data_IF_374555674149
#
_entry.id   IF_374555674149
#
_cell.length_a   1.000
_cell.length_b   1.000
_cell.length_c   1.000
_cell.angle_alpha   90.00
_cell.angle_beta   90.00
_cell.angle_gamma   90.00
#
_symmetry.space_group_name_H-M   'P 1'
#
loop_
_entity.id
_entity.type
_entity.pdbx_description
1 polymer ?
#
# COMPACT_ATOMS: atom_id res chain seq x y z
N UNK A 1 12.17 -75.75 10.95
CA UNK A 1 13.20 -75.46 9.41
C UNK A 1 13.78 -74.53 9.63
N UNK A 2 15.43 -74.40 10.32
CA UNK A 2 16.24 -74.70 9.57
C UNK A 2 16.15 -73.84 7.98
N UNK A 3 16.98 -72.80 7.96
CA UNK A 3 18.58 -72.93 7.70
C UNK A 3 19.61 -72.07 7.68
N UNK A 4 19.96 -71.44 8.84
CA UNK A 4 21.78 -71.01 9.06
C UNK A 4 22.51 -69.88 8.01
N UNK A 5 23.02 -69.07 8.54
CA UNK A 5 24.22 -68.83 9.06
C UNK A 5 25.39 -68.38 8.18
N UNK A 6 26.25 -67.47 8.11
CA UNK A 6 26.70 -66.71 9.52
C UNK A 6 27.91 -65.87 9.06
N UNK A 7 28.78 -64.96 9.89
CA UNK A 7 29.94 -64.59 9.91
C UNK A 7 30.89 -64.26 9.06
N UNK A 8 31.98 -63.37 9.40
CA UNK A 8 32.63 -62.32 10.32
C UNK A 8 33.61 -61.97 9.39
N UNK A 9 34.22 -60.75 10.02
CA UNK A 9 35.74 -60.20 10.28
C UNK A 9 36.13 -60.20 8.54
N UNK A 10 37.29 -59.04 8.55
CA UNK A 10 38.06 -57.83 9.59
C UNK A 10 38.79 -56.59 8.51
N UNK A 11 39.20 -55.83 8.51
CA UNK A 11 40.62 -54.85 8.03
C UNK A 11 41.22 -55.59 7.05
N UNK A 12 42.10 -54.56 5.97
CA UNK A 12 42.98 -54.85 5.35
C UNK A 12 43.06 -53.22 4.67
N UNK A 13 43.68 -52.67 4.87
CA UNK A 13 44.08 -51.02 4.39
C UNK A 13 45.15 -51.30 3.40
N UNK A 14 44.68 -50.53 2.10
CA UNK A 14 46.03 -50.46 1.34
C UNK A 14 45.25 -49.22 0.72
N UNK A 15 46.32 -48.24 1.29
CA UNK A 15 46.38 -46.54 0.51
C UNK A 15 46.88 -46.68 -0.82
N UNK A 16 46.10 -46.27 -1.92
CA UNK A 16 46.83 -45.93 -3.21
C UNK A 16 46.60 -44.79 -3.18
N UNK A 17 47.66 -44.16 -2.91
CA UNK A 17 47.68 -42.44 -3.55
C UNK A 17 47.28 -41.83 -5.23
N UNK A 18 46.30 -41.90 -5.36
CA UNK A 18 45.81 -41.03 -6.91
C UNK A 18 46.11 -39.52 -6.70
N UNK A 19 46.67 -39.19 -7.47
CA UNK A 19 46.98 -37.53 -7.60
C UNK A 19 45.30 -37.05 -8.44
N UNK A 20 45.11 -35.76 -7.86
CA UNK A 20 44.22 -35.19 -8.85
C UNK A 20 43.00 -35.21 -9.38
N UNK A 21 42.40 -33.98 -8.15
CA UNK A 21 41.81 -32.94 -8.43
C UNK A 21 40.33 -32.67 -7.08
N UNK A 22 41.21 -31.52 -6.26
CA UNK A 22 40.51 -30.72 -5.77
C UNK A 22 39.06 -30.32 -6.59
N UNK A 23 37.79 -30.90 -6.53
CA UNK A 23 36.55 -30.54 -6.98
C UNK A 23 36.28 -29.03 -5.60
N UNK A 24 37.43 -28.02 -5.74
CA UNK A 24 37.01 -26.34 -5.27
C UNK A 24 35.50 -26.79 -6.31
N UNK A 25 34.20 -26.97 -5.44
CA UNK A 25 32.80 -26.83 -5.83
C UNK A 25 33.08 -24.98 -5.77
N UNK A 26 33.60 -24.39 -6.20
CA UNK A 26 33.02 -22.89 -6.29
C UNK A 26 31.86 -22.90 -6.65
N UNK A 27 31.40 -22.48 -5.25
CA UNK A 27 29.62 -22.11 -5.10
C UNK A 27 29.37 -20.84 -5.68
N UNK A 28 29.22 -20.95 -7.50
CA UNK A 28 28.52 -20.01 -8.02
C UNK A 28 27.78 -19.55 -7.56
N UNK A 29 27.49 -18.01 -6.90
CA UNK A 29 26.41 -17.30 -6.36
C UNK A 29 24.88 -17.95 -7.68
N UNK A 30 24.37 -18.58 -7.36
CA UNK A 30 23.21 -18.88 -8.30
C UNK A 30 22.73 -17.61 -8.49
N UNK A 31 22.30 -16.68 -9.72
CA UNK A 31 22.37 -15.91 -10.49
C UNK A 31 20.70 -15.74 -9.65
N UNK A 32 20.61 -14.67 -9.30
CA UNK A 32 19.14 -14.43 -8.31
C UNK A 32 17.95 -14.74 -10.07
N UNK A 33 16.64 -15.15 -10.01
CA UNK A 33 15.91 -15.01 -11.19
C UNK A 33 15.64 -13.59 -11.10
N UNK A 34 15.47 -12.88 -12.52
CA UNK A 34 14.61 -12.01 -12.75
C UNK A 34 13.44 -11.24 -11.78
N UNK A 35 12.48 -12.18 -11.36
CA UNK A 35 12.09 -11.82 -10.51
C UNK A 35 12.21 -11.29 -9.24
N UNK A 36 13.40 -12.11 -8.77
CA UNK A 36 13.90 -11.93 -6.81
C UNK A 36 14.79 -10.63 -7.43
N UNK A 37 15.83 -10.45 -8.49
CA UNK A 37 16.40 -9.25 -8.83
C UNK A 37 15.73 -8.22 -8.33
N UNK A 38 14.28 -8.13 -9.21
CA UNK A 38 13.47 -7.21 -9.66
C UNK A 38 12.82 -6.94 -8.17
N UNK A 39 12.21 -7.71 -7.56
CA UNK A 39 11.79 -7.52 -5.66
C UNK A 39 12.76 -6.85 -4.95
N UNK A 40 14.25 -7.06 -5.06
CA UNK A 40 15.05 -6.71 -4.41
C UNK A 40 15.51 -4.98 -4.75
N UNK A 41 15.36 -4.66 -5.88
CA UNK A 41 15.52 -3.67 -6.17
C UNK A 41 14.19 -2.46 -5.84
N UNK A 42 13.11 -2.96 -6.18
CA UNK A 42 11.83 -2.64 -5.92
C UNK A 42 11.55 -1.97 -4.15
N UNK A 43 12.24 -3.05 -3.32
CA UNK A 43 12.13 -2.73 -1.99
C UNK A 43 13.06 -1.69 -1.52
N UNK A 44 14.11 -2.06 -2.16
CA UNK A 44 15.39 -0.77 -2.08
C UNK A 44 14.68 0.94 -2.52
N UNK A 45 13.89 0.73 -3.74
CA UNK A 45 13.71 2.35 -4.38
C UNK A 45 12.03 2.43 -3.44
N UNK A 46 11.25 1.66 -3.04
CA UNK A 46 10.16 1.92 -1.79
C UNK A 46 10.44 2.36 -0.51
N UNK A 47 12.00 1.89 -0.22
CA UNK A 47 12.81 2.32 1.41
C UNK A 47 13.14 3.91 1.24
N UNK A 48 13.67 3.88 -0.13
CA UNK A 48 14.25 5.43 -0.56
C UNK A 48 13.29 6.40 -0.77
N UNK A 49 11.61 6.58 -1.66
CA UNK A 49 10.73 6.55 -1.66
C UNK A 49 10.52 7.18 -0.27
N UNK A 50 10.13 5.84 0.26
CA UNK A 50 9.49 6.45 1.72
C UNK A 50 10.09 7.39 2.81
N UNK A 51 11.25 7.41 2.69
CA UNK A 51 12.08 8.40 3.46
C UNK A 51 12.22 9.92 2.71
N UNK A 52 11.94 9.83 1.81
CA UNK A 52 12.19 11.21 0.87
C UNK A 52 11.38 12.25 1.59
N UNK A 53 11.41 13.49 1.67
CA UNK A 53 10.41 14.76 2.07
C UNK A 53 9.43 14.92 1.30
N UNK A 54 9.44 14.74 0.01
CA UNK A 54 8.79 14.76 -0.87
C UNK A 54 6.98 14.06 -0.90
N UNK A 55 7.28 12.82 -0.39
CA UNK A 55 5.79 12.01 -0.13
C UNK A 55 5.33 12.91 1.41
N UNK A 56 5.87 12.85 2.27
CA UNK A 56 5.61 13.34 3.37
C UNK A 56 4.58 14.68 3.29
N UNK A 57 5.34 15.35 2.37
CA UNK A 57 4.84 16.91 2.53
C UNK A 57 3.15 16.68 1.22
N UNK A 58 3.50 16.16 -0.01
CA UNK A 58 2.46 15.84 -0.44
C UNK A 58 1.58 14.97 0.15
N UNK A 59 1.36 13.99 1.16
CA UNK A 59 0.25 13.26 2.01
C UNK A 59 -0.54 13.96 2.53
N UNK A 60 0.79 15.37 3.45
CA UNK A 60 0.47 16.12 4.03
C UNK A 60 -0.64 16.93 3.49
N UNK A 61 -0.33 17.30 2.29
CA UNK A 61 -0.94 18.63 1.51
C UNK A 61 -2.87 17.57 0.96
N UNK A 62 -3.20 16.38 0.68
CA UNK A 62 -3.72 16.22 0.34
C UNK A 62 -4.49 15.41 1.76
N UNK A 63 -4.16 15.26 3.09
CA UNK A 63 -5.00 15.23 4.18
C UNK A 63 -5.56 16.44 4.53
N UNK A 64 -4.43 17.69 4.47
CA UNK A 64 -5.20 19.28 4.91
C UNK A 64 -6.33 19.61 4.03
N UNK A 65 -6.15 18.97 2.53
CA UNK A 65 -7.00 19.76 1.19
C UNK A 65 -8.43 18.74 1.92
N UNK A 66 -8.16 17.49 2.26
CA UNK A 66 -9.37 16.84 2.09
C UNK A 66 -9.78 17.42 3.43
N UNK A 67 -9.13 17.44 4.59
CA UNK A 67 -10.04 17.92 5.98
C UNK A 67 -11.11 19.52 5.56
N UNK A 68 -9.80 20.15 5.04
CA UNK A 68 -11.16 21.62 4.38
C UNK A 68 -12.19 21.09 3.72
N UNK A 69 -12.00 20.12 2.76
CA UNK A 69 -13.54 19.92 2.06
C UNK A 69 -14.19 19.68 3.30
N UNK A 70 -14.22 18.62 4.40
CA UNK A 70 -15.38 18.51 5.04
C UNK A 70 -15.81 19.68 6.30
N UNK A 71 -14.56 20.33 6.20
CA UNK A 71 -14.67 21.49 7.40
C UNK A 71 -15.81 22.74 6.61
N UNK A 72 -15.34 22.92 5.48
CA UNK A 72 -16.07 23.77 4.77
C UNK A 72 -17.46 23.36 3.84
N UNK A 73 -17.82 22.33 4.01
CA UNK A 73 -19.11 21.21 3.44
C UNK A 73 -20.42 21.53 4.43
N UNK A 74 -19.52 21.36 5.74
CA UNK A 74 -20.25 21.49 6.88
C UNK A 74 -20.09 22.61 8.22
N UNK A 75 -19.17 23.11 7.54
CA UNK A 75 -19.07 23.43 9.16
C UNK A 75 -18.17 23.22 9.90
N UNK A 76 -17.26 23.81 10.68
CA UNK A 76 -15.62 23.56 11.61
C UNK A 76 -16.18 22.35 12.72
N UNK A 77 -17.59 22.55 13.21
CA UNK A 77 -17.61 21.50 14.15
C UNK A 77 -18.32 20.21 13.95
N UNK A 78 -18.93 20.18 12.75
CA UNK A 78 -19.81 19.21 11.98
C UNK A 78 -18.79 18.00 11.00
N UNK A 79 -17.89 19.15 10.61
CA UNK A 79 -16.53 18.70 9.64
C UNK A 79 -16.02 18.20 10.24
N UNK A 80 -15.65 18.31 11.63
CA UNK A 80 -14.30 17.27 12.12
C UNK A 80 -15.22 15.77 12.85
N UNK A 81 -16.48 16.22 13.13
CA UNK A 81 -17.28 15.57 13.74
C UNK A 81 -17.43 13.84 13.00
N UNK A 82 -17.67 14.27 11.38
CA UNK A 82 -17.82 13.49 10.54
C UNK A 82 -16.46 12.94 9.92
N UNK A 83 -15.01 13.42 9.98
CA UNK A 83 -14.05 13.24 9.91
C UNK A 83 -13.59 12.24 10.87
N UNK A 84 -13.17 12.62 12.19
CA UNK A 84 -14.07 11.51 12.82
C UNK A 84 -14.47 10.18 13.04
N UNK A 85 -15.84 9.98 12.57
CA UNK A 85 -16.89 9.08 12.06
C UNK A 85 -16.24 8.16 11.11
N UNK A 86 -15.66 8.41 10.15
CA UNK A 86 -15.28 8.27 9.02
C UNK A 86 -13.77 7.10 9.50
N UNK A 87 -12.90 7.67 10.06
CA UNK A 87 -11.30 7.42 10.59
C UNK A 87 -11.80 6.28 11.67
N UNK A 88 -13.05 6.89 12.39
CA UNK A 88 -13.48 5.68 13.63
C UNK A 88 -14.15 4.51 12.98
N UNK A 89 -14.38 4.09 11.72
CA UNK A 89 -15.84 3.26 10.75
C UNK A 89 -15.00 2.72 9.23
N UNK A 90 -14.16 2.57 9.00
CA UNK A 90 -13.52 1.88 8.11
C UNK A 90 -14.35 1.24 7.35
N UNK A 91 -15.96 1.44 6.86
CA UNK A 91 -17.10 0.33 6.43
C UNK A 91 -16.28 0.28 4.34
N UNK A 92 -17.55 -0.70 4.40
CA UNK A 92 -16.84 -1.28 2.97
C UNK A 92 -15.38 -1.81 2.52
N UNK A 93 -14.32 -1.35 2.66
CA UNK A 93 -13.15 -1.58 2.37
C UNK A 93 -12.97 -3.46 3.54
N UNK A 94 -13.29 -3.22 4.93
CA UNK A 94 -12.43 -4.67 5.28
C UNK A 94 -14.04 -5.51 5.91
N UNK A 95 -15.28 -5.35 5.64
CA UNK A 95 -16.27 -5.83 6.07
C UNK A 95 -17.06 -7.26 5.33
N UNK A 96 -16.61 -7.04 4.05
CA UNK A 96 -17.51 -7.62 2.77
C UNK A 96 -16.67 -8.38 1.75
N UNK A 97 -15.20 -8.17 1.81
CA UNK A 97 -14.41 -9.01 0.84
C UNK A 97 -14.16 -8.03 -0.59
N UNK A 98 -14.53 -6.72 -0.69
CA UNK A 98 -14.56 -6.06 -1.88
C UNK A 98 -13.78 -4.88 -1.38
N UNK A 99 -13.02 -4.75 -0.32
CA UNK A 99 -11.98 -3.53 -0.48
C UNK A 99 -10.60 -4.02 0.46
N UNK A 100 -9.66 -3.27 0.37
CA UNK A 100 -8.50 -2.87 0.38
C UNK A 100 -8.15 -3.48 2.11
N UNK A 101 -8.02 -4.84 2.24
CA UNK A 101 -7.28 -5.32 3.70
C UNK A 101 -6.30 -4.36 3.88
N UNK A 102 -5.76 -3.75 4.61
CA UNK A 102 -4.34 -3.15 4.66
C UNK A 102 -3.92 -4.05 5.60
N UNK A 103 -3.01 -4.74 4.64
CA UNK A 103 -1.82 -5.84 5.48
C UNK A 103 -0.55 -5.62 6.07
N UNK A 104 -0.76 -4.95 7.05
CA UNK A 104 -0.09 -4.72 8.66
C UNK A 104 -0.95 -3.83 9.75
N UNK A 105 -1.60 -4.48 10.49
CA UNK A 105 -1.93 -3.35 11.19
C UNK A 105 -1.62 -3.17 12.44
N UNK A 106 0.22 -3.57 12.39
CA UNK A 106 0.76 -3.07 13.39
C UNK A 106 0.90 -1.23 13.12
N UNK A 107 1.42 -0.82 11.69
CA UNK A 107 1.48 0.71 11.34
C UNK A 107 -0.22 1.46 11.07
N UNK A 108 -1.46 0.98 10.82
CA UNK A 108 -2.53 1.18 10.59
C UNK A 108 -2.85 1.51 12.34
N UNK A 109 -2.08 0.90 13.15
CA UNK A 109 -3.31 1.42 14.81
C UNK A 109 -2.19 2.45 15.39
N UNK A 110 -2.14 3.61 14.89
CA UNK A 110 -2.20 5.02 14.60
C UNK A 110 -2.67 6.06 14.33
N UNK A 111 -4.16 5.54 13.51
CA UNK A 111 -5.46 6.65 13.62
C UNK A 111 -6.45 6.48 14.59
N UNK A 112 -6.00 6.81 15.47
CA UNK A 112 -6.91 6.58 16.69
C UNK A 112 -8.36 6.60 16.41
N UNK A 113 -8.97 6.12 17.70
CA UNK A 113 -10.74 6.41 17.66
C UNK A 113 -11.05 7.50 18.17
N UNK A 114 -10.69 8.46 18.56
CA UNK A 114 -10.85 9.42 19.23
C UNK A 114 -10.35 11.03 18.31
N UNK A 115 -11.02 11.62 18.25
CA UNK A 115 -10.98 12.88 18.20
C UNK A 115 -9.79 13.72 18.26
N UNK A 116 -8.89 13.72 19.44
CA UNK A 116 -7.97 14.36 19.35
C UNK A 116 -6.56 13.77 19.18
N UNK A 117 -6.73 12.28 18.96
CA UNK A 117 -5.67 11.52 18.19
C UNK A 117 -5.71 11.46 16.69
N UNK A 118 -6.79 11.63 16.09
CA UNK A 118 -7.47 12.08 14.66
C UNK A 118 -6.39 13.77 14.13
N UNK A 119 -6.81 14.67 15.04
CA UNK A 119 -6.74 15.49 14.96
C UNK A 119 -4.69 15.69 14.68
N UNK A 120 -4.31 15.15 16.13
CA UNK A 120 -3.17 15.12 15.90
C UNK A 120 -2.11 14.15 15.09
N UNK A 121 -2.84 13.41 14.08
CA UNK A 121 -2.55 12.56 13.42
C UNK A 121 -2.82 13.06 11.80
N UNK A 122 -3.50 13.70 11.73
CA UNK A 122 -3.79 14.98 10.74
C UNK A 122 -2.51 15.88 10.45
N UNK A 123 -2.21 16.58 11.52
CA UNK A 123 -1.24 17.77 11.79
C UNK A 123 -0.07 16.64 11.73
N UNK A 124 0.37 16.26 12.25
CA UNK A 124 2.24 15.59 12.82
C UNK A 124 2.36 14.41 12.52
N UNK A 125 1.11 13.31 12.10
CA UNK A 125 1.39 11.71 11.75
C UNK A 125 2.49 11.87 10.64
N UNK A 126 3.33 10.30 10.74
CA UNK A 126 3.82 9.83 9.54
C UNK A 126 3.21 9.42 8.32
N UNK A 127 3.52 9.20 7.40
CA UNK A 127 3.41 8.66 6.23
C UNK A 127 2.05 7.95 5.69
N UNK A 128 2.60 6.80 6.60
CA UNK A 128 1.36 5.70 7.14
C UNK A 128 0.36 6.41 8.06
N UNK A 129 0.32 7.03 8.30
CA UNK A 129 -0.72 7.55 9.43
C UNK A 129 -1.87 8.75 8.77
N UNK A 130 -0.83 9.50 8.07
CA UNK A 130 -1.55 10.48 7.35
C UNK A 130 -1.99 9.45 6.21
N UNK A 131 -1.40 8.89 5.18
CA UNK A 131 -2.00 7.89 4.05
C UNK A 131 -3.32 6.77 4.74
N UNK A 132 -3.15 6.21 5.84
CA UNK A 132 -4.20 5.51 6.50
C UNK A 132 -5.65 6.00 6.80
N UNK A 133 -5.62 7.62 7.12
CA UNK A 133 -6.36 8.64 7.45
C UNK A 133 -6.87 9.05 6.33
N UNK A 134 -6.14 9.78 5.35
CA UNK A 134 -6.56 9.75 3.93
C UNK A 134 -7.43 9.12 2.97
N UNK A 135 -7.07 7.61 3.45
CA UNK A 135 -8.01 6.63 2.73
C UNK A 135 -9.12 6.15 3.79
N UNK A 136 -9.35 6.34 4.69
CA UNK A 136 -10.56 6.25 5.53
C UNK A 136 -11.57 7.66 5.62
N UNK A 137 -10.86 8.44 5.35
CA UNK A 137 -12.07 9.99 4.74
C UNK A 137 -12.38 9.38 3.09
N UNK A 138 -11.66 9.47 1.98
CA UNK A 138 -12.09 9.20 0.74
C UNK A 138 -13.20 8.49 0.39
N UNK A 139 -13.16 6.94 1.36
CA UNK A 139 -14.01 5.82 1.18
C UNK A 139 -14.75 5.93 2.16
N UNK A 140 -15.09 6.89 2.97
CA UNK A 140 -16.34 7.06 3.45
C UNK A 140 -18.07 7.23 2.94
N UNK A 141 -18.76 6.67 3.27
CA UNK A 141 -20.33 7.36 2.66
C UNK A 141 -20.23 9.37 2.88
N UNK A 142 -19.74 8.95 3.66
CA UNK A 142 -20.28 10.60 4.30
C UNK A 142 -19.25 11.48 2.62
N UNK A 143 -18.09 11.26 2.64
CA UNK A 143 -17.31 11.81 1.38
C UNK A 143 -18.09 11.50 0.70
N UNK A 144 -18.52 10.31 0.02
CA UNK A 144 -19.28 9.80 -1.29
C UNK A 144 -20.53 10.18 -1.23
N UNK A 145 -21.36 10.79 -0.43
CA UNK A 145 -22.43 11.38 -0.66
C UNK A 145 -21.90 12.78 -1.03
N UNK A 146 -21.31 13.15 -0.62
CA UNK A 146 -20.50 14.89 -0.13
C UNK A 146 -20.35 15.30 -2.23
N UNK A 147 -19.55 14.42 -2.61
CA UNK A 147 -19.38 14.26 -4.19
C UNK A 147 -20.59 14.75 -4.43
N UNK A 148 -21.82 13.69 -4.29
CA UNK A 148 -22.79 13.93 -5.31
C UNK A 148 -23.60 14.92 -5.07
N UNK A 149 -23.77 15.37 -3.43
CA UNK A 149 -23.89 16.47 -3.58
C UNK A 149 -23.48 17.87 -3.99
N UNK A 150 -22.29 17.72 -3.94
CA UNK A 150 -21.46 19.03 -4.67
C UNK A 150 -22.12 19.25 -6.25
N UNK A 151 -21.90 18.02 -7.12
CA UNK A 151 -22.72 18.34 -8.01
C UNK A 151 -23.91 19.11 -8.54
N UNK A 152 -25.01 19.14 -7.49
CA UNK A 152 -26.57 19.15 -7.56
C UNK A 152 -25.84 20.94 -7.04
N UNK A 153 -25.57 21.16 -5.97
CA UNK A 153 -26.28 21.86 -5.01
C UNK A 153 -24.97 23.36 -4.82
N UNK A 154 -25.43 24.21 -5.78
CA UNK A 154 -24.64 25.69 -5.97
C UNK A 154 -24.13 26.33 -4.91
N UNK A 155 -24.47 26.44 -3.62
CA UNK A 155 -24.03 27.06 -2.36
C UNK A 155 -22.84 26.14 -1.76
N UNK A 156 -22.86 24.66 -2.09
CA UNK A 156 -21.89 23.77 -1.76
C UNK A 156 -20.65 24.25 -3.36
N UNK A 157 -21.37 24.24 -4.42
CA UNK A 157 -20.09 24.53 -5.07
C UNK A 157 -19.24 25.48 -4.74
N UNK A 158 -19.59 26.70 -4.17
CA UNK A 158 -19.68 28.25 -4.37
C UNK A 158 -18.32 27.57 -2.79
N UNK A 159 -18.68 27.15 -1.49
CA UNK A 159 -18.24 27.07 -0.50
C UNK A 159 -16.66 26.66 -0.99
N UNK A 160 -16.61 25.49 -1.87
CA UNK A 160 -15.69 24.56 -2.12
C UNK A 160 -15.27 25.45 -3.57
N UNK A 161 -15.05 26.34 -3.65
CA UNK A 161 -14.34 26.96 -4.93
C UNK A 161 -12.92 27.35 -4.70
N UNK A 162 -12.23 27.23 -5.31
CA UNK A 162 -11.03 27.13 -5.17
C UNK A 162 -9.90 26.54 -4.55
N UNK A 163 -10.65 25.53 -3.86
CA UNK A 163 -9.91 24.55 -3.14
C UNK A 163 -10.13 23.28 -4.06
N UNK A 164 -10.87 22.79 -5.07
CA UNK A 164 -11.66 21.90 -5.48
C UNK A 164 -11.36 21.56 -6.56
N UNK A 165 -11.69 20.78 -7.81
CA UNK A 165 -11.33 20.51 -9.00
C UNK A 165 -13.28 20.47 -9.11
N UNK A 166 -13.69 21.32 -9.49
CA UNK A 166 -15.39 20.82 -9.96
C UNK A 166 -16.25 20.44 -11.22
N UNK A 167 -14.67 20.96 -12.11
CA UNK A 167 -14.99 20.56 -13.62
C UNK A 167 -14.57 19.17 -13.66
N UNK A 168 -13.45 18.53 -12.98
CA UNK A 168 -12.80 17.33 -12.73
C UNK A 168 -13.81 16.37 -12.29
N UNK A 169 -14.65 16.87 -11.09
CA UNK A 169 -16.09 16.10 -10.49
C UNK A 169 -16.97 16.09 -11.37
N UNK A 170 -17.93 16.75 -12.15
CA UNK A 170 -18.34 16.85 -13.42
C UNK A 170 -18.23 15.91 -14.42
N UNK A 171 -16.92 15.79 -15.20
CA UNK A 171 -16.49 15.45 -15.67
C UNK A 171 -16.98 13.58 -15.36
N UNK A 172 -16.42 13.51 -13.61
CA UNK A 172 -16.43 11.77 -13.35
C UNK A 172 -18.27 11.92 -13.04
N UNK A 173 -19.06 12.41 -13.05
CA UNK A 173 -20.57 12.30 -13.03
C UNK A 173 -20.82 11.96 -11.36
N UNK A 174 -19.84 12.90 -10.64
CA UNK A 174 -19.93 12.75 -8.92
C UNK A 174 -19.58 11.67 -8.21
N UNK A 175 -18.53 11.03 -8.79
CA UNK A 175 -18.48 9.63 -8.19
C UNK A 175 -16.65 9.56 -9.11
N UNK A 176 -15.95 9.63 -8.01
CA UNK A 176 -14.38 9.86 -7.97
C UNK A 176 -14.13 7.94 -7.31
N UNK A 177 -14.82 7.72 -7.50
CA UNK A 177 -14.58 6.10 -6.75
C UNK A 177 -14.25 5.03 -7.99
N UNK A 178 -15.00 5.31 -9.44
CA UNK A 178 -14.84 4.23 -10.38
C UNK A 178 -13.69 4.30 -10.67
N UNK A 179 -13.02 2.72 -11.19
CA UNK A 179 -12.36 2.19 -11.38
C UNK A 179 -11.76 1.93 -13.02
N UNK A 180 -10.84 2.59 -13.15
CA UNK A 180 -10.66 2.44 -15.13
C UNK A 180 -9.40 1.99 -14.88
N UNK A 181 -9.05 1.77 -16.57
CA UNK A 181 -7.90 0.82 -17.12
C UNK A 181 -8.22 -0.92 -16.64
N UNK A 182 -7.02 -1.17 -16.51
CA UNK A 182 -6.17 -2.22 -15.45
C UNK A 182 -7.07 -2.51 -14.58
N UNK A 183 -7.13 -1.63 -14.05
CA UNK A 183 -8.11 -1.82 -12.21
C UNK A 183 -9.41 -2.44 -12.93
N UNK A 184 -10.49 -2.24 -13.91
CA UNK A 184 -11.36 -2.43 -14.40
C UNK A 184 -11.87 -3.50 -15.01
N UNK A 185 -10.57 -4.32 -15.42
CA UNK A 185 -10.94 -5.15 -16.27
C UNK A 185 -11.22 -6.68 -15.44
N UNK A 186 -12.18 -7.20 -15.64
CA UNK A 186 -13.17 -8.33 -15.32
C UNK A 186 -12.28 -9.44 -15.38
N UNK A 187 -11.62 -10.03 -14.28
CA UNK A 187 -10.40 -11.07 -14.44
C UNK A 187 -9.10 -10.51 -13.70
N UNK A 188 -8.69 -9.71 -13.37
CA UNK A 188 -7.00 -8.64 -13.70
C UNK A 188 -7.00 -8.55 -11.95
N UNK A 189 -8.19 -8.70 -11.10
CA UNK A 189 -8.19 -8.49 -9.80
C UNK A 189 -8.33 -9.99 -8.54
N UNK A 190 -7.18 -10.05 -7.67
CA UNK A 190 -7.36 -10.84 -6.84
C UNK A 190 -8.04 -12.09 -6.52
N UNK A 191 -7.39 -13.17 -6.67
CA UNK A 191 -7.63 -14.27 -5.37
C UNK A 191 -6.60 -15.47 -4.94
N UNK A 192 -6.08 -15.40 -3.98
CA UNK A 192 -6.36 -15.80 -2.70
C UNK A 192 -6.83 -15.09 -1.32
N UNK A 193 -7.33 -15.76 -0.27
CA UNK A 193 -7.22 -16.02 1.03
C UNK A 193 -6.02 -16.07 1.66
N UNK A 194 -5.21 -15.71 1.73
CA UNK A 194 -3.65 -16.44 2.06
C UNK A 194 -4.13 -16.07 3.47
N UNK A 195 -2.65 -16.87 4.40
CA UNK A 195 -2.86 -17.28 5.47
C UNK A 195 -3.00 -16.09 6.88
N UNK A 196 -3.65 -15.11 6.55
CA UNK A 196 -4.33 -13.93 7.78
C UNK A 196 -4.52 -14.81 8.82
N UNK A 197 -3.75 -14.67 9.82
CA UNK A 197 -3.84 -15.47 11.08
C UNK A 197 -4.24 -14.38 12.47
N UNK A 198 -5.06 -15.06 13.10
CA UNK A 198 -5.11 -14.20 14.83
C UNK A 198 -3.75 -14.43 15.50
N UNK A 199 -3.32 -13.15 15.77
CA UNK A 199 -2.41 -13.57 17.07
C UNK A 199 -2.57 -12.57 18.09
N UNK A 200 -1.74 -13.56 19.06
CA UNK A 200 -2.00 -13.21 20.32
C UNK A 200 -1.51 -11.71 20.59
N UNK A 201 -2.00 -10.71 21.17
CA UNK A 201 -1.15 -9.06 21.51
C UNK A 201 0.08 -9.35 22.74
N UNK A 202 -0.09 -10.52 23.27
CA UNK A 202 1.11 -10.98 24.34
C UNK A 202 2.41 -11.82 23.23
N UNK A 203 2.35 -12.37 22.50
CA UNK A 203 2.88 -12.82 21.32
C UNK A 203 3.89 -11.78 20.64
N UNK A 204 3.88 -10.98 20.68
CA UNK A 204 3.86 -10.01 20.12
C UNK A 204 5.31 -9.48 19.84
N UNK A 205 6.35 -10.17 20.99
CA UNK A 205 7.59 -10.02 21.28
C UNK A 205 8.63 -10.17 20.17
N UNK A 206 8.02 -10.08 18.87
CA UNK A 206 9.37 -10.40 18.11
C UNK A 206 9.55 -9.75 17.05
N UNK A 207 8.62 -8.76 16.81
CA UNK A 207 8.80 -7.73 15.83
C UNK A 207 8.00 -6.18 16.99
N UNK A 208 8.70 -5.20 16.79
CA UNK A 208 7.71 -4.11 17.98
C UNK A 208 6.80 -3.24 17.21
N UNK A 209 6.37 -3.28 18.33
CA UNK A 209 4.82 -2.79 18.45
C UNK A 209 4.31 -1.59 18.63
N UNK A 210 4.38 -0.44 18.82
CA UNK A 210 5.09 1.01 19.25
C UNK A 210 3.71 0.67 19.85
N UNK A 211 4.25 1.59 21.71
CA UNK A 211 3.11 1.58 22.74
C UNK A 211 1.65 2.71 22.16
N UNK A 212 1.63 3.03 21.07
CA UNK A 212 0.45 3.44 20.37
C UNK A 212 -0.32 2.69 19.96
N UNK A 213 0.48 1.75 19.18
CA UNK A 213 -0.56 0.65 18.47
C UNK A 213 -1.43 -0.26 18.80
N UNK A 214 -0.12 -0.55 20.08
CA UNK A 214 -0.81 -1.85 21.23
C UNK A 214 -2.15 -0.63 21.90
N UNK A 215 -2.16 0.29 22.28
CA UNK A 215 -3.31 1.07 22.77
C UNK A 215 -4.80 1.54 21.77
N UNK A 216 -4.17 1.64 20.59
CA UNK A 216 -4.97 1.46 19.16
C UNK A 216 -5.99 -0.02 19.22
N UNK A 217 -5.50 -1.22 19.40
CA UNK A 217 -5.66 -2.50 19.34
C UNK A 217 -6.63 -2.85 20.43
N UNK A 218 -5.94 -2.12 21.81
CA UNK A 218 -7.31 -2.90 22.67
C UNK A 218 -8.51 -1.20 22.93
N UNK A 219 -8.24 -0.28 22.10
CA UNK A 219 -9.73 0.85 22.29
C UNK A 219 -10.36 0.27 20.70
N UNK A 220 -9.62 -0.06 19.83
CA UNK A 220 -10.15 -0.42 18.59
C UNK A 220 -11.95 -1.57 18.56
N UNK A 221 -12.95 -0.80 18.64
CA UNK A 221 -14.23 -1.29 18.67
C UNK A 221 -14.87 -2.63 18.24
N UNK A 222 -13.75 -3.43 16.83
CA UNK A 222 -13.69 -3.86 15.90
C UNK A 222 -13.10 -5.16 16.60
N UNK A 223 -11.63 -4.84 17.41
CA UNK A 223 -11.27 -6.07 17.80
C UNK A 223 -11.81 -6.67 19.59
N UNK A 224 -13.14 -5.83 19.60
CA UNK A 224 -13.55 -6.47 20.83
C UNK A 224 -14.41 -7.78 20.52
N UNK A 225 -14.34 -8.85 21.46
CA UNK A 225 -14.89 -10.42 21.15
C UNK A 225 -15.92 -10.19 20.62
N UNK A 226 -16.92 -9.56 20.66
CA UNK A 226 -18.35 -9.52 20.64
C UNK A 226 -18.63 -9.13 18.73
N UNK A 227 -18.08 -8.02 18.36
CA UNK A 227 -17.58 -7.72 16.98
C UNK A 227 -16.66 -8.31 16.21
N UNK A 228 -15.88 -9.45 16.58
CA UNK A 228 -15.20 -10.38 15.64
C UNK A 228 -16.05 -11.17 15.05
N UNK A 229 -17.51 -11.53 15.45
CA UNK A 229 -17.83 -12.47 14.37
C UNK A 229 -18.53 -11.69 12.69
N UNK A 230 -18.44 -10.80 12.97
CA UNK A 230 -19.07 -9.71 11.97
C UNK A 230 -17.72 -9.14 10.79
N UNK A 231 -16.97 -9.95 11.05
CA UNK A 231 -15.64 -9.36 10.20
C UNK A 231 -15.14 -10.10 8.97
N UNK A 232 -16.28 -11.07 9.20
CA UNK A 232 -16.37 -11.84 8.08
C UNK A 232 -15.11 -12.81 7.73
N UNK A 233 -14.57 -13.78 8.82
CA UNK A 233 -13.61 -14.69 8.09
C UNK A 233 -13.99 -15.86 9.45
N UNK A 234 -14.67 -17.22 8.47
CA UNK A 234 -14.96 -18.39 9.34
C UNK A 234 -13.92 -18.86 9.89
N UNK A 235 -13.92 -18.66 11.13
CA UNK A 235 -13.24 -19.42 12.27
C UNK A 235 -13.69 -19.12 13.67
N UNK A 236 -13.72 -19.88 14.60
CA UNK A 236 -14.00 -20.05 16.01
C UNK A 236 -13.32 -18.75 16.77
N UNK A 237 -13.80 -18.45 17.79
CA UNK A 237 -13.67 -17.21 19.18
C UNK A 237 -12.62 -17.57 19.61
N UNK A 238 -11.17 -17.10 19.69
CA UNK A 238 -10.40 -17.67 20.85
C UNK A 238 -10.71 -16.79 22.17
N UNK A 239 -10.45 -17.94 22.92
CA UNK A 239 -10.66 -17.03 24.85
C UNK A 239 -10.33 -15.69 25.31
N UNK A 240 -11.05 -14.85 26.03
CA UNK A 240 -10.92 -13.57 26.29
C UNK A 240 -10.04 -13.13 26.98
N UNK A 241 -8.56 -13.85 27.26
CA UNK A 241 -7.79 -13.58 27.91
C UNK A 241 -6.43 -12.75 27.20
N UNK A 242 -6.57 -12.28 25.75
CA UNK A 242 -5.76 -12.19 24.86
C UNK A 242 -6.08 -11.60 23.97
N UNK A 243 -5.97 -10.22 23.53
CA UNK A 243 -6.43 -8.96 22.05
C UNK A 243 -5.71 -10.27 21.43
N UNK A 244 -6.86 -10.59 20.52
CA UNK A 244 -6.21 -11.25 18.90
C UNK A 244 -6.32 -9.87 18.37
N UNK A 245 -5.32 -9.74 17.36
CA UNK A 245 -5.30 -9.33 15.91
C UNK A 245 -4.93 -9.92 14.83
N UNK A 246 -5.89 -9.18 13.65
CA UNK A 246 -5.51 -9.88 12.68
C UNK A 246 -3.98 -9.86 11.95
N UNK A 247 -2.99 -10.99 11.54
CA UNK A 247 -1.89 -10.51 10.69
C UNK A 247 -1.74 -11.31 9.29
N UNK A 248 -0.66 -10.63 9.00
CA UNK A 248 -0.64 -10.96 7.44
C UNK A 248 -0.54 -9.86 6.62
N UNK A 249 1.25 -10.48 5.78
CA UNK A 249 1.87 -9.31 4.62
C UNK A 249 0.68 -9.55 3.27
N UNK A 250 0.93 -8.26 2.81
CA UNK A 250 -0.55 -8.19 1.24
C UNK A 250 0.27 -9.43 0.30
N UNK A 251 1.22 -9.87 0.14
CA UNK A 251 2.28 -10.99 -0.47
C UNK A 251 1.66 -12.27 0.15
N UNK A 252 1.09 -12.52 1.76
CA UNK A 252 1.20 -13.21 2.12
C UNK A 252 -0.59 -13.59 2.16
N UNK A 253 -1.21 -12.36 1.82
CA UNK A 253 -2.52 -12.66 2.36
C UNK A 253 -3.66 -12.69 0.36
N UNK A 254 -2.75 -11.95 -0.70
CA UNK A 254 -3.21 -11.77 -2.22
C UNK A 254 -2.27 -12.77 -2.68
N UNK A 255 -3.22 -12.81 -4.34
CA UNK A 255 -2.34 -13.19 -5.26
C UNK A 255 -2.81 -13.03 -6.51
N UNK A 256 -2.28 -13.06 -7.72
CA UNK A 256 -2.75 -12.88 -8.62
C UNK A 256 -3.61 -13.67 -9.40
N UNK A 257 -4.31 -13.97 -10.03
CA UNK A 257 -5.15 -14.86 -10.75
C UNK A 257 -4.47 -15.21 -12.04
N UNK A 258 -3.75 -16.57 -12.09
CA UNK A 258 -2.83 -17.03 -12.49
C UNK A 258 -2.55 -16.93 -14.00
N UNK A 259 -3.87 -16.57 -14.50
CA UNK A 259 -4.04 -17.19 -16.09
C UNK A 259 -4.93 -15.45 -16.44
N UNK A 260 -4.71 -14.66 -15.33
CA UNK A 260 -4.80 -13.03 -16.43
C UNK A 260 -3.89 -12.49 -17.30
N UNK A 261 -4.15 -11.89 -18.18
CA UNK A 261 -3.50 -11.08 -18.91
C UNK A 261 -2.16 -9.90 -18.33
N UNK A 262 -2.64 -9.85 -17.20
CA UNK A 262 -1.37 -9.14 -16.08
C UNK A 262 -0.66 -10.17 -15.80
N UNK A 263 -1.03 -11.34 -14.94
CA UNK A 263 -0.15 -12.06 -14.26
C UNK A 263 0.97 -12.35 -15.28
N UNK A 264 0.70 -13.14 -17.13
CA UNK A 264 1.57 -13.31 -18.11
C UNK A 264 2.49 -12.18 -18.64
N UNK A 265 1.84 -10.68 -18.57
CA UNK A 265 2.86 -9.56 -18.82
C UNK A 265 3.81 -9.57 -17.49
N UNK A 266 3.36 -9.53 -16.55
CA UNK A 266 4.11 -9.18 -15.29
C UNK A 266 5.46 -10.07 -15.07
N UNK A 267 4.65 -11.62 -15.52
CA UNK A 267 5.87 -12.60 -15.75
C UNK A 267 6.80 -12.20 -16.83
N UNK A 268 6.36 -12.04 -17.88
CA UNK A 268 7.58 -11.89 -19.38
C UNK A 268 8.05 -10.86 -18.84
N UNK A 269 7.76 -9.53 -18.18
CA UNK A 269 8.73 -8.35 -17.70
C UNK A 269 9.63 -8.43 -16.63
N UNK A 270 9.47 -9.66 -16.10
CA UNK A 270 10.32 -10.31 -15.15
C UNK A 270 9.65 -9.45 -13.41
N UNK A 271 8.59 -8.74 -13.85
CA UNK A 271 7.91 -8.06 -12.52
C UNK A 271 7.34 -8.69 -11.13
N UNK A 272 8.15 -8.17 -9.85
CA UNK A 272 7.26 -8.92 -8.98
C UNK A 272 6.09 -8.23 -8.66
N UNK A 273 4.60 -9.21 -8.11
CA UNK A 273 3.44 -8.93 -8.46
C UNK A 273 3.48 -9.45 -7.10
N UNK A 274 1.71 -8.97 -6.55
CA UNK A 274 1.66 -9.17 -4.98
C UNK A 274 0.17 -9.66 -4.88
N UNK A 275 -0.18 -8.66 -5.95
CA UNK A 275 -1.57 -8.54 -6.00
C UNK A 275 -2.33 -8.31 -7.72
N UNK A 276 -3.29 -7.76 -8.32
CA UNK A 276 -4.18 -7.14 -9.72
C UNK A 276 -3.78 -5.89 -9.52
N UNK A 277 -3.53 -5.04 -10.70
CA UNK A 277 -3.36 -3.77 -10.83
C UNK A 277 -4.40 -2.92 -9.90
N UNK A 278 -4.10 -1.96 -8.70
CA UNK A 278 -4.42 -1.51 -7.86
C UNK A 278 -5.54 -0.21 -7.96
N UNK A 279 -6.67 -0.49 -7.82
CA UNK A 279 -7.96 -0.16 -7.38
C UNK A 279 -7.51 0.90 -6.64
N UNK A 280 -7.34 1.03 -5.45
CA UNK A 280 -6.78 1.52 -4.34
C UNK A 280 -6.10 2.96 -4.79
N UNK A 281 -4.75 3.14 -5.55
CA UNK A 281 -3.68 3.93 -6.21
C UNK A 281 -5.05 4.36 -7.09
N UNK A 282 -5.71 3.87 -8.16
CA UNK A 282 -6.62 4.47 -9.20
C UNK A 282 -7.15 5.72 -8.42
N UNK A 283 -8.08 5.20 -7.30
CA UNK A 283 -9.21 5.84 -6.42
C UNK A 283 -8.57 6.79 -5.75
N UNK A 284 -7.37 6.95 -5.26
CA UNK A 284 -5.93 7.57 -4.41
C UNK A 284 -5.97 8.76 -5.21
N UNK A 285 -5.57 9.03 -7.01
CA UNK A 285 -5.17 9.86 -7.49
C UNK A 285 -6.34 10.10 -8.07
N UNK A 286 -7.69 9.98 -8.46
CA UNK A 286 -8.70 10.45 -8.28
C UNK A 286 -9.06 11.61 -7.56
N UNK A 287 -9.14 11.22 -6.28
CA UNK A 287 -9.37 12.26 -5.22
C UNK A 287 -8.53 13.09 -5.08
N UNK A 288 -7.42 12.93 -5.36
CA UNK A 288 -6.22 13.68 -5.49
C UNK A 288 -6.32 14.78 -6.58
N UNK A 289 -6.60 14.30 -7.84
CA UNK A 289 -7.17 15.23 -8.58
C UNK A 289 -8.43 16.28 -8.27
N UNK A 290 -9.22 15.76 -8.03
CA UNK A 290 -10.28 16.61 -7.10
C UNK A 290 -9.76 17.84 -6.35
N UNK A 291 -8.89 17.62 -5.71
CA UNK A 291 -8.04 18.11 -4.56
C UNK A 291 -7.01 19.14 -5.33
N UNK A 292 -6.88 18.95 -6.36
CA UNK A 292 -5.50 19.27 -7.18
C UNK A 292 -5.35 20.79 -6.65
N UNK A 293 -6.67 22.03 -6.65
CA UNK A 293 -6.32 23.14 -6.97
C UNK A 293 -5.73 23.30 -5.09
N UNK A 294 -6.54 23.12 -4.63
CA UNK A 294 -5.76 23.32 -2.94
C UNK A 294 -4.63 23.07 -2.56
N UNK A 295 -4.20 21.64 -3.46
CA UNK A 295 -2.61 21.10 -3.47
C UNK A 295 -1.58 21.55 -4.03
N UNK A 296 -1.69 21.72 -5.41
CA UNK A 296 -1.02 22.90 -6.47
C UNK A 296 -0.38 23.80 -5.45
N UNK A 297 -1.61 25.08 -4.77
CA UNK A 297 -1.33 26.22 -3.98
C UNK A 297 -0.37 26.07 -2.86
N UNK A 298 -0.62 24.72 -2.30
CA UNK A 298 0.21 24.39 -0.76
C UNK A 298 1.90 23.79 -0.87
N UNK A 299 1.44 22.81 -2.24
CA UNK A 299 2.86 22.52 -2.41
C UNK A 299 3.99 23.53 -3.29
N UNK A 300 3.67 24.24 -3.88
CA UNK A 300 3.74 25.61 -4.76
C UNK A 300 4.73 24.68 -5.75
N UNK A 301 3.44 24.21 -6.58
CA UNK A 301 3.63 23.42 -7.62
C UNK A 301 2.71 23.90 -9.17
N UNK A 302 3.07 24.46 -10.17
CA UNK A 302 2.29 24.61 -11.45
C UNK A 302 1.73 23.42 -12.18
N UNK A 303 2.11 22.34 -12.27
CA UNK A 303 1.97 21.44 -13.27
C UNK A 303 1.07 20.57 -12.49
N UNK A 304 -0.41 20.42 -12.87
CA UNK A 304 -0.94 18.95 -12.72
C UNK A 304 -0.71 17.40 -13.25
N UNK A 305 0.23 17.45 -14.06
CA UNK A 305 1.12 16.34 -14.31
C UNK A 305 2.32 16.23 -13.44
N UNK A 306 2.93 17.23 -12.94
CA UNK A 306 3.95 16.68 -12.13
C UNK A 306 3.21 16.54 -10.51
N UNK A 307 2.47 16.97 -10.40
CA UNK A 307 1.48 16.63 -9.12
C UNK A 307 0.80 15.36 -8.99
N UNK A 308 0.35 14.91 -10.42
CA UNK A 308 -0.38 13.09 -10.36
C UNK A 308 0.83 12.77 -10.34
N UNK A 309 2.03 12.86 -10.78
CA UNK A 309 3.56 11.81 -10.59
C UNK A 309 4.03 12.07 -9.05
N UNK A 310 3.83 12.69 -8.26
CA UNK A 310 4.28 13.14 -7.15
C UNK A 310 3.33 12.17 -6.74
N UNK A 311 1.49 12.16 -6.44
CA UNK A 311 1.03 11.45 -6.02
C UNK A 311 1.36 10.28 -6.04
N UNK A 312 1.46 9.67 -7.48
CA UNK A 312 2.43 8.18 -7.89
C UNK A 312 3.16 7.45 -6.79
N UNK A 313 4.37 8.74 -6.67
CA UNK A 313 5.04 8.62 -6.10
C UNK A 313 5.01 8.43 -4.38
N UNK A 314 4.30 9.06 -3.89
CA UNK A 314 3.73 8.53 -2.37
C UNK A 314 2.80 7.70 -2.57
N UNK A 315 2.37 6.59 -3.62
CA UNK A 315 1.26 5.78 -3.48
C UNK A 315 3.07 4.31 -3.69
N UNK A 316 3.61 5.17 -4.19
CA UNK A 316 4.83 3.70 -3.85
C UNK A 316 5.32 3.54 -2.58
N UNK A 317 5.16 5.04 -2.15
CA UNK A 317 5.89 4.91 -0.78
C UNK A 317 4.31 4.01 0.24
N UNK A 318 3.77 4.69 0.45
CA UNK A 318 2.55 4.13 1.13
C UNK A 318 2.01 2.91 0.73
N UNK A 319 1.77 2.43 0.14
CA UNK A 319 1.50 1.09 -0.90
C UNK A 319 2.76 0.01 -0.76
N UNK A 320 4.16 0.49 -1.46
CA UNK A 320 4.58 -0.50 -1.52
C UNK A 320 5.08 -1.48 -0.48
N UNK A 321 5.09 -0.12 1.02
CA UNK A 321 5.76 -0.30 1.96
C UNK A 321 5.00 -2.14 2.74
N UNK A 322 6.07 -2.62 3.31
CA UNK A 322 5.42 -4.06 3.93
C UNK A 322 4.46 -5.19 2.83
N UNK A 323 5.27 -4.73 1.68
CA UNK A 323 4.81 -5.91 0.26
C UNK A 323 2.98 -5.55 0.37
N UNK A 324 2.95 -4.92 0.64
CA UNK A 324 1.30 -4.39 0.28
C UNK A 324 0.91 -4.52 -1.38
N UNK A 325 1.81 -3.66 -2.16
CA UNK A 325 1.03 -3.57 -3.43
C UNK A 325 2.78 -3.64 -4.03
N UNK A 326 2.72 -4.08 -5.32
CA UNK A 326 4.16 -4.22 -5.57
C UNK A 326 4.57 -2.27 -6.81
N UNK A 327 5.16 -1.83 -7.15
CA UNK A 327 5.20 -0.97 -7.94
C UNK A 327 4.61 -1.04 -9.44
N UNK A 328 4.68 -2.20 -9.97
CA UNK A 328 4.11 -2.30 -11.02
C UNK A 328 2.38 -1.84 -10.64
N UNK A 329 2.15 -2.99 -9.74
CA UNK A 329 0.18 -2.76 -9.63
C UNK A 329 0.07 -1.02 -9.37
N UNK A 330 0.92 -0.29 -8.59
CA UNK A 330 0.51 1.10 -7.93
C UNK A 330 0.45 1.68 -9.80
N UNK A 331 1.67 1.27 -10.69
CA UNK A 331 1.60 2.49 -11.54
C UNK A 331 0.63 1.82 -12.37
N UNK A 332 -0.14 0.68 -12.92
CA UNK A 332 -0.82 0.31 -13.93
C UNK A 332 -2.64 0.94 -13.52
N UNK A 333 -2.62 0.72 -11.97
CA UNK A 333 -3.86 1.04 -11.26
C UNK A 333 -3.73 2.65 -11.71
N UNK A 334 -2.67 3.82 -11.66
CA UNK A 334 -2.87 4.89 -12.01
C UNK A 334 -2.70 5.38 -13.24
N UNK A 335 -2.02 4.97 -14.16
CA UNK A 335 -1.97 5.14 -15.24
C UNK A 335 -3.20 5.71 -15.90
N UNK A 336 -4.77 4.86 -16.08
CA UNK A 336 -5.47 5.83 -16.98
C UNK A 336 -6.04 6.95 -16.26
N UNK A 337 -4.97 7.54 -15.43
CA UNK A 337 -5.39 9.13 -14.71
C UNK A 337 -4.00 9.87 -15.75
N UNK A 338 -3.62 9.64 -16.52
CA UNK A 338 -2.57 10.02 -17.40
C UNK A 338 -1.20 10.09 -17.41
N UNK A 339 -1.02 9.44 -17.07
CA UNK A 339 0.60 8.57 -16.36
C UNK A 339 0.93 7.32 -17.40
N UNK A 340 2.37 7.02 -17.39
CA UNK A 340 2.94 6.15 -18.18
C UNK A 340 2.66 4.15 -17.53
N UNK A 341 2.14 3.66 -18.45
CA UNK A 341 2.18 2.08 -18.00
C UNK A 341 3.66 1.83 -18.43
N UNK A 342 4.44 1.88 -17.26
CA UNK A 342 5.96 1.33 -17.06
C UNK A 342 5.92 -0.11 -16.98
N UNK A 343 6.48 -0.83 -17.74
CA UNK A 343 6.31 -2.80 -17.43
C UNK A 343 7.98 -2.94 -17.46
N UNK A 344 8.42 -2.36 -17.86
CA UNK A 344 10.69 -2.03 -18.17
C UNK A 344 10.87 -1.62 -16.53
N UNK A 345 12.46 -1.39 -16.66
CA UNK A 345 12.91 -0.66 -15.78
C UNK A 345 12.61 0.78 -15.21
N UNK A 346 12.35 1.46 -16.22
CA UNK A 346 11.47 2.52 -16.41
C UNK A 346 10.96 3.06 -15.12
N UNK A 347 9.76 2.15 -14.84
CA UNK A 347 9.28 1.42 -13.76
C UNK A 347 10.01 2.20 -11.92
N UNK A 348 11.63 1.68 -12.08
CA UNK A 348 12.28 1.88 -11.08
C UNK A 348 13.05 3.49 -11.20
N UNK A 349 13.40 3.42 -12.72
CA UNK A 349 14.31 4.67 -12.73
C UNK A 349 13.51 6.03 -13.34
N UNK A 350 12.35 5.79 -13.60
CA UNK A 350 11.99 7.34 -14.29
C UNK A 350 10.72 7.02 -13.88
N UNK A 351 10.35 7.71 -12.82
CA UNK A 351 9.13 8.10 -11.76
C UNK A 351 8.62 9.40 -12.08
N UNK A 352 9.30 10.77 -12.96
CA UNK A 352 8.84 11.48 -13.48
C UNK A 352 9.36 11.87 -15.06
N UNK A 353 8.65 12.52 -15.23
CA UNK A 353 8.76 13.29 -16.48
C UNK A 353 9.93 14.23 -16.83
N UNK A 354 9.60 15.00 -15.78
CA UNK A 354 11.15 16.07 -15.27
C UNK A 354 10.76 16.27 -13.70
N UNK A 355 12.05 16.99 -13.37
CA UNK A 355 12.21 17.18 -12.03
C UNK A 355 11.46 18.23 -11.75
N UNK A 356 10.66 18.15 -10.38
CA UNK A 356 9.48 19.25 -9.64
C UNK A 356 10.33 19.11 -8.26
N UNK A 357 10.02 20.67 -8.38
CA UNK A 357 10.34 21.61 -7.06
C UNK A 357 9.20 22.17 -6.29
N UNK A 358 9.29 22.11 -5.57
CA UNK A 358 7.86 22.46 -4.46
C UNK A 358 8.83 23.42 -3.39
N UNK A 359 7.63 23.78 -1.92
CA UNK A 359 7.66 24.07 -0.73
C UNK A 359 8.48 22.79 -0.32
N UNK A 360 9.57 23.31 0.35
CA UNK A 360 10.74 22.33 1.08
C UNK A 360 10.87 21.01 0.63
N UNK A 361 10.73 20.96 -1.20
CA UNK A 361 11.07 19.47 -1.15
C UNK A 361 11.92 19.84 -2.84
N UNK A 362 12.26 18.73 -3.43
CA UNK A 362 12.73 18.52 -4.98
C UNK A 362 12.93 17.51 -5.15
N UNK A 363 12.11 16.77 -6.26
CA UNK A 363 12.30 15.52 -7.09
C UNK A 363 13.17 15.53 -8.42
N UNK A 364 13.88 14.23 -8.73
CA UNK A 364 14.65 13.92 -10.07
C UNK A 364 14.51 12.65 -10.21
N UNK A 365 14.77 11.98 -11.68
CA UNK A 365 15.15 10.72 -11.51
C UNK A 365 16.30 10.13 -11.47
N UNK A 366 17.46 11.32 -10.93
CA UNK A 366 18.78 11.09 -10.96
C UNK A 366 18.94 10.07 -9.24
N UNK A 367 18.49 10.30 -8.01
CA UNK A 367 18.22 9.73 -7.11
C UNK A 367 18.04 8.21 -7.63
N UNK A 368 17.21 7.73 -8.26
CA UNK A 368 16.15 7.19 -8.26
C UNK A 368 17.20 5.97 -9.25
N UNK A 369 17.49 6.06 -10.41
CA UNK A 369 18.93 5.86 -10.84
C UNK A 369 19.98 5.00 -10.30
N UNK A 370 20.12 6.02 -9.09
CA UNK A 370 21.61 6.06 -8.39
C UNK A 370 21.11 4.25 -7.91
N UNK A 371 19.72 4.34 -6.72
CA UNK A 371 19.31 3.24 -5.99
C UNK A 371 19.36 2.11 -6.60
N UNK A 372 18.57 2.49 -7.92
CA UNK A 372 18.54 1.24 -9.07
C UNK A 372 20.23 0.67 -9.49
N UNK A 373 21.00 1.55 -9.97
CA UNK A 373 21.93 0.97 -10.17
C UNK A 373 22.62 0.43 -9.10
N UNK A 374 22.76 0.74 -8.13
CA UNK A 374 23.71 0.11 -6.75
C UNK A 374 23.19 -1.37 -6.33
N UNK A 375 21.84 -1.20 -6.76
CA UNK A 375 20.75 -2.36 -6.03
C UNK A 375 20.90 -3.66 -7.03
N UNK A 376 21.07 -3.33 -8.57
CA UNK A 376 21.36 -3.83 -9.56
C UNK A 376 22.20 -4.69 -9.53
N UNK A 377 23.67 -4.08 -9.26
CA UNK A 377 24.80 -4.29 -9.36
C UNK A 377 25.41 -5.68 -8.47
N UNK A 378 24.37 -5.57 -7.24
CA UNK A 378 24.58 -6.55 -6.09
C UNK A 378 24.10 -8.09 -6.41
N UNK A 379 25.27 -9.26 -6.60
CA UNK A 379 24.82 -10.36 -6.66
C UNK A 379 23.92 -11.03 -6.23
#
# INVERSE_FOLDING_TARGET
>A
MMKTSSYNSILGTYSAVGAGTEISAQIRPQALSGIQRNSRIEKAVIEHIADHPAVKVVMGALMEALTDVFIKAHGEVKGWAEIVKAACRPHDSNRHGSGVLSPRFDEIGSVGWNAAAIRATSRAGTLREKGTLFFSLMLSDNFKHLLGRVVSDPDLQRKLEGGVDLGYLKACEGNLLVTSGWAAQAGEIREKIGQARYETASNLNKTLISARELAFHRHNPVNHPSAQPNVGFDKDLPEESDLQILRGYGSSVWGVKPDSDFARRAEESAKPVIAGPSGTASRLVSVARFLAPACLKRLDIESEQGFKELVRYACYAYLGQDSHHSMLEVNLGVAPHGMPEQWDDTLYTEPFSHSIKGNGFGVDNDAQMRIFSQTAQIP
#
